data_IF_002743578678
#
_entry.id   IF_002743578678
#
_cell.length_a   1.000
_cell.length_b   1.000
_cell.length_c   1.000
_cell.angle_alpha   90.00
_cell.angle_beta   90.00
_cell.angle_gamma   90.00
#
_symmetry.space_group_name_H-M   'P 1'
#
loop_
_entity.id
_entity.type
_entity.pdbx_description
1 polymer ?
#
# COMPACT_ATOMS: atom_id res chain seq x y z
N UNK A 1 -5.98 -23.82 -33.48
CA UNK A 1 -6.01 -22.18 -32.59
C UNK A 1 -5.36 -22.55 -31.46
N UNK A 2 -5.93 -23.36 -30.20
CA UNK A 2 -5.05 -23.72 -28.76
C UNK A 2 -3.98 -24.60 -28.85
N UNK A 3 -4.02 -25.32 -29.88
CA UNK A 3 -2.42 -26.09 -30.29
C UNK A 3 -1.46 -25.60 -30.93
N UNK A 4 -1.82 -24.05 -31.48
CA UNK A 4 -0.49 -23.23 -31.92
C UNK A 4 0.09 -22.09 -30.91
N UNK A 5 -0.58 -21.88 -29.82
CA UNK A 5 -0.51 -21.04 -28.69
C UNK A 5 0.29 -21.61 -27.88
N UNK A 6 -0.20 -22.97 -28.01
CA UNK A 6 1.12 -23.95 -27.16
C UNK A 6 2.61 -24.03 -27.51
N UNK A 7 3.10 -23.31 -29.20
CA UNK A 7 3.64 -23.95 -29.85
C UNK A 7 4.62 -22.19 -29.48
N UNK A 8 3.96 -20.90 -29.06
CA UNK A 8 5.14 -19.50 -28.36
C UNK A 8 6.40 -20.16 -27.32
N UNK A 9 5.99 -21.07 -26.62
CA UNK A 9 6.85 -21.38 -25.60
C UNK A 9 8.08 -21.84 -26.48
N UNK A 10 8.25 -22.46 -27.46
CA UNK A 10 9.58 -22.77 -28.21
C UNK A 10 10.10 -21.85 -28.37
N UNK A 11 10.09 -20.41 -28.30
CA UNK A 11 10.76 -19.19 -28.74
C UNK A 11 11.91 -19.22 -27.26
N UNK A 12 12.06 -20.03 -26.89
CA UNK A 12 12.96 -20.07 -25.74
C UNK A 12 14.20 -21.00 -26.25
N UNK A 13 13.75 -21.71 -26.96
CA UNK A 13 14.44 -22.93 -27.67
C UNK A 13 15.26 -21.91 -28.85
N UNK A 14 15.68 -21.18 -29.44
CA UNK A 14 15.71 -20.69 -30.66
C UNK A 14 14.76 -20.84 -31.45
N UNK A 15 13.77 -21.57 -32.00
CA UNK A 15 12.93 -21.22 -32.84
C UNK A 15 12.11 -20.16 -32.90
N UNK A 16 11.74 -20.14 -34.34
CA UNK A 16 11.22 -19.00 -35.24
C UNK A 16 9.61 -19.25 -35.03
N UNK A 17 9.07 -17.88 -34.26
CA UNK A 17 7.72 -18.41 -34.36
C UNK A 17 6.80 -18.14 -35.34
N UNK A 18 7.43 -17.85 -36.60
CA UNK A 18 6.98 -18.09 -37.62
C UNK A 18 7.56 -19.19 -38.74
N UNK A 19 7.27 -20.13 -38.90
CA UNK A 19 7.92 -20.78 -40.31
C UNK A 19 8.24 -20.03 -41.38
N UNK A 20 9.61 -19.93 -41.65
CA UNK A 20 9.31 -19.14 -43.51
C UNK A 20 9.63 -18.13 -43.66
N UNK A 21 10.06 -17.18 -42.32
CA UNK A 21 9.66 -15.89 -42.36
C UNK A 21 11.52 -15.48 -42.55
N UNK A 22 12.42 -14.70 -43.13
CA UNK A 22 13.37 -14.47 -43.43
C UNK A 22 13.29 -13.64 -42.15
N UNK A 23 14.11 -13.73 -40.36
CA UNK A 23 14.67 -12.48 -40.08
C UNK A 23 15.75 -11.48 -40.88
N UNK A 24 14.99 -10.37 -40.76
CA UNK A 24 15.78 -8.98 -41.49
C UNK A 24 16.99 -9.36 -40.12
N UNK A 25 18.10 -9.29 -40.62
CA UNK A 25 19.46 -8.83 -39.81
C UNK A 25 19.52 -7.52 -40.35
N UNK A 26 19.45 -6.27 -39.37
CA UNK A 26 19.65 -5.17 -40.25
C UNK A 26 20.98 -4.56 -39.08
N UNK A 27 21.42 -3.38 -39.31
CA UNK A 27 22.83 -2.97 -38.18
C UNK A 27 22.37 -2.83 -36.86
N UNK A 28 20.77 -2.89 -36.28
CA UNK A 28 20.35 -2.37 -35.40
C UNK A 28 20.33 -3.87 -34.59
N UNK A 29 20.23 -4.83 -35.18
CA UNK A 29 19.59 -6.30 -34.72
C UNK A 29 21.17 -7.03 -34.17
N UNK A 30 21.97 -6.46 -35.10
CA UNK A 30 23.66 -6.88 -35.30
C UNK A 30 24.35 -6.36 -33.36
N UNK A 31 23.74 -4.79 -33.40
CA UNK A 31 24.54 -4.00 -32.32
C UNK A 31 23.59 -4.25 -30.84
N UNK A 32 22.38 -5.33 -31.45
CA UNK A 32 21.41 -5.60 -29.77
C UNK A 32 22.30 -6.73 -29.72
N UNK A 33 22.40 -7.24 -30.27
CA UNK A 33 23.23 -9.23 -29.84
C UNK A 33 24.41 -9.20 -30.01
N UNK A 34 25.09 -8.00 -30.30
CA UNK A 34 26.48 -8.28 -30.06
C UNK A 34 27.16 -8.37 -28.51
N UNK A 35 28.25 -9.35 -28.30
CA UNK A 35 28.49 -9.47 -26.86
C UNK A 35 29.30 -8.01 -26.79
N UNK A 36 28.93 -8.29 -25.50
CA UNK A 36 29.66 -7.02 -24.45
C UNK A 36 30.82 -7.04 -23.84
N UNK A 37 31.88 -6.28 -24.72
CA UNK A 37 33.11 -6.67 -23.51
C UNK A 37 33.14 -6.48 -22.71
N UNK A 38 32.51 -6.01 -21.61
CA UNK A 38 32.37 -5.95 -20.33
C UNK A 38 31.91 -6.81 -19.71
N UNK A 39 32.12 -7.40 -18.94
CA UNK A 39 32.16 -8.27 -18.47
C UNK A 39 31.31 -8.52 -16.72
N UNK A 40 31.19 -7.30 -16.59
CA UNK A 40 31.18 -6.69 -15.62
C UNK A 40 29.22 -6.29 -15.55
N UNK A 41 28.92 -5.23 -16.72
CA UNK A 41 28.26 -4.54 -17.27
C UNK A 41 27.20 -6.01 -17.33
N UNK A 42 27.83 -7.29 -17.93
CA UNK A 42 27.16 -8.19 -18.41
C UNK A 42 26.18 -9.27 -16.60
N UNK A 43 27.78 -9.49 -15.91
CA UNK A 43 26.75 -10.15 -14.56
C UNK A 43 25.85 -9.35 -13.96
N UNK A 44 26.47 -8.02 -14.10
CA UNK A 44 24.96 -7.08 -13.38
C UNK A 44 23.66 -7.04 -13.96
N UNK A 45 23.87 -7.32 -15.69
CA UNK A 45 22.34 -7.16 -16.70
C UNK A 45 22.16 -8.67 -16.28
N UNK A 46 22.75 -10.09 -16.10
CA UNK A 46 22.35 -10.83 -15.78
C UNK A 46 21.53 -10.99 -14.05
N UNK A 47 22.02 -11.19 -13.24
CA UNK A 47 21.70 -10.88 -11.67
C UNK A 47 20.13 -9.86 -12.03
N UNK A 48 20.46 -8.95 -12.77
CA UNK A 48 18.92 -8.29 -12.23
C UNK A 48 17.99 -8.61 -13.53
N UNK A 49 18.39 -9.40 -14.58
CA UNK A 49 16.83 -9.99 -15.04
C UNK A 49 16.90 -11.77 -14.40
N UNK A 50 17.58 -12.32 -13.63
CA UNK A 50 17.17 -13.71 -12.91
C UNK A 50 16.24 -13.05 -11.56
N UNK A 51 16.73 -11.64 -10.86
CA UNK A 51 15.71 -11.17 -9.60
C UNK A 51 14.36 -10.13 -10.59
N UNK A 52 14.05 -9.92 -11.80
CA UNK A 52 13.42 -9.40 -12.42
C UNK A 52 12.54 -10.52 -12.60
N UNK A 53 12.83 -11.14 -13.49
CA UNK A 53 11.86 -12.76 -13.69
C UNK A 53 11.69 -13.32 -12.66
N UNK A 54 12.77 -13.13 -11.39
CA UNK A 54 12.53 -14.75 -10.32
C UNK A 54 11.19 -13.62 -9.49
N UNK A 55 11.06 -12.62 -9.72
CA UNK A 55 10.31 -11.88 -8.56
C UNK A 55 8.76 -11.72 -9.36
N UNK A 56 8.95 -11.70 -11.13
CA UNK A 56 7.98 -12.29 -11.89
C UNK A 56 7.06 -13.14 -11.67
N UNK A 57 8.21 -14.00 -11.89
CA UNK A 57 7.75 -15.52 -11.71
C UNK A 57 6.57 -15.71 -10.01
N UNK A 58 7.31 -15.30 -8.96
CA UNK A 58 6.42 -15.32 -7.65
C UNK A 58 5.40 -14.69 -7.79
N UNK A 59 5.21 -13.83 -8.33
CA UNK A 59 3.85 -12.48 -8.36
C UNK A 59 2.86 -13.74 -9.08
N UNK A 60 3.30 -14.08 -10.61
CA UNK A 60 2.58 -14.74 -11.34
C UNK A 60 1.65 -16.31 -11.03
N UNK A 61 2.89 -16.73 -9.98
CA UNK A 61 3.00 -17.98 -9.06
C UNK A 61 1.26 -18.04 -7.81
N UNK A 62 1.81 -16.93 -7.46
CA UNK A 62 0.82 -16.01 -6.58
C UNK A 62 -0.54 -15.94 -7.58
N UNK A 63 -0.71 -15.43 -8.49
CA UNK A 63 -2.13 -15.12 -8.63
C UNK A 63 -2.86 -16.04 -9.46
N UNK A 64 -1.85 -16.78 -10.03
CA UNK A 64 -2.34 -18.35 -10.93
C UNK A 64 -2.26 -18.93 -9.90
N UNK A 65 -2.29 -19.11 -8.33
CA UNK A 65 -2.14 -20.06 -7.45
C UNK A 65 -3.32 -21.51 -7.51
N UNK A 66 -4.66 -20.97 -8.36
CA UNK A 66 -5.36 -21.80 -8.13
C UNK A 66 -5.72 -22.25 -9.70
N UNK A 67 -4.96 -21.96 -10.37
CA UNK A 67 -4.83 -22.05 -12.14
C UNK A 67 -3.87 -23.26 -12.16
N UNK A 68 -2.53 -23.24 -10.95
CA UNK A 68 -1.48 -24.22 -11.14
C UNK A 68 -1.60 -25.28 -10.66
N UNK A 69 -0.88 -26.42 -11.18
CA UNK A 69 -0.70 -27.88 -10.43
C UNK A 69 -0.99 -27.90 -8.68
N UNK A 70 -2.01 -28.46 -8.59
CA UNK A 70 -2.63 -28.49 -7.07
C UNK A 70 -3.42 -27.33 -6.41
N UNK A 71 -3.92 -26.21 -7.89
CA UNK A 71 -4.68 -24.95 -7.34
C UNK A 71 -6.26 -25.85 -7.66
N UNK A 72 -7.03 -25.01 -7.01
CA UNK A 72 -8.97 -25.22 -7.21
C UNK A 72 -9.60 -25.44 -8.44
N UNK A 73 -8.53 -24.95 -9.61
CA UNK A 73 -9.16 -24.99 -11.33
C UNK A 73 -7.94 -25.51 -11.91
N UNK A 74 -7.30 -26.04 -11.52
CA UNK A 74 -6.32 -26.90 -11.91
C UNK A 74 -6.84 -27.86 -12.86
N UNK A 75 -7.82 -28.89 -12.09
CA UNK A 75 -8.35 -30.10 -12.53
C UNK A 75 -9.53 -29.91 -12.06
N UNK A 76 -10.38 -29.19 -12.78
CA UNK A 76 -11.63 -28.72 -12.70
C UNK A 76 -12.89 -29.81 -12.96
N UNK A 77 -13.42 -29.75 -11.68
CA UNK A 77 -14.75 -30.88 -11.70
C UNK A 77 -15.71 -30.78 -12.86
N UNK A 78 -16.61 -31.35 -12.70
CA UNK A 78 -17.54 -31.63 -13.81
C UNK A 78 -18.93 -30.55 -13.35
N UNK A 79 -18.78 -29.88 -12.56
CA UNK A 79 -19.83 -28.92 -11.14
C UNK A 79 -19.08 -27.78 -11.92
N UNK A 80 -17.91 -27.60 -11.97
CA UNK A 80 -17.08 -26.31 -12.37
C UNK A 80 -16.98 -26.26 -14.13
N UNK A 81 -16.72 -27.51 -14.45
CA UNK A 81 -16.98 -27.43 -16.06
C UNK A 81 -18.24 -26.63 -16.51
N UNK A 82 -19.40 -27.16 -16.22
CA UNK A 82 -20.60 -26.79 -16.02
C UNK A 82 -20.70 -25.81 -15.99
N UNK A 83 -20.21 -24.94 -15.22
CA UNK A 83 -20.71 -23.39 -14.72
C UNK A 83 -19.90 -22.71 -15.91
N UNK A 84 -18.88 -23.22 -16.39
CA UNK A 84 -17.38 -22.49 -17.13
C UNK A 84 -18.23 -22.49 -18.46
N UNK A 85 -19.33 -23.22 -19.15
CA UNK A 85 -19.93 -23.82 -20.47
C UNK A 85 -20.51 -22.30 -20.39
N UNK A 86 -21.09 -21.51 -19.76
CA UNK A 86 -21.86 -20.35 -19.84
C UNK A 86 -20.98 -19.03 -19.94
N UNK A 87 -19.32 -19.09 -19.61
CA UNK A 87 -18.29 -17.69 -19.83
C UNK A 87 -18.17 -18.13 -21.26
N UNK A 88 -17.96 -17.04 -21.72
CA UNK A 88 -16.85 -17.28 -23.00
C UNK A 88 -15.60 -17.25 -23.06
N UNK A 89 -15.16 -18.11 -23.77
CA UNK A 89 -13.16 -18.58 -23.43
C UNK A 89 -12.38 -17.20 -23.53
N UNK A 90 -12.87 -16.06 -24.25
CA UNK A 90 -11.97 -14.74 -24.27
C UNK A 90 -12.35 -14.23 -23.67
N UNK A 91 -12.01 -12.96 -22.85
CA UNK A 91 -12.24 -11.68 -22.30
C UNK A 91 -12.41 -10.72 -23.08
N UNK A 92 -12.63 -11.04 -24.43
CA UNK A 92 -12.51 -9.91 -25.67
C UNK A 92 -13.81 -8.76 -25.05
N UNK A 93 -15.16 -9.29 -24.73
CA UNK A 93 -15.85 -8.46 -24.29
C UNK A 93 -15.55 -7.38 -23.29
N UNK A 94 -14.87 -7.68 -22.51
CA UNK A 94 -14.76 -6.92 -21.17
C UNK A 94 -13.45 -5.82 -21.85
N UNK A 95 -12.44 -6.16 -22.51
CA UNK A 95 -11.30 -5.89 -22.89
C UNK A 95 -11.92 -4.69 -23.78
N UNK A 96 -12.56 -4.93 -25.03
CA UNK A 96 -13.63 -4.02 -25.41
C UNK A 96 -14.23 -2.80 -24.60
N UNK A 97 -14.90 -3.40 -23.75
CA UNK A 97 -15.43 -2.38 -22.80
C UNK A 97 -14.23 -1.89 -22.21
N UNK A 98 -13.66 -1.99 -21.81
CA UNK A 98 -12.38 -1.05 -20.97
C UNK A 98 -11.56 -0.42 -22.40
N UNK A 99 -11.42 -0.16 -23.21
CA UNK A 99 -10.59 -0.07 -24.07
C UNK A 99 -11.86 1.31 -24.83
N UNK A 100 -12.82 0.97 -24.88
CA UNK A 100 -13.99 2.22 -24.81
C UNK A 100 -13.72 2.99 -23.53
N UNK A 101 -14.00 2.30 -22.37
CA UNK A 101 -14.03 3.38 -21.31
C UNK A 101 -13.18 4.57 -20.68
N UNK A 102 -11.85 3.69 -21.64
CA UNK A 102 -10.16 4.11 -21.28
C UNK A 102 -10.09 5.72 -22.33
N UNK A 103 -10.76 5.16 -23.80
CA UNK A 103 -11.21 5.87 -24.30
C UNK A 103 -12.04 7.14 -24.13
N UNK A 104 -13.34 7.08 -23.67
CA UNK A 104 -14.04 7.98 -22.94
C UNK A 104 -13.75 9.05 -22.06
N UNK A 105 -12.74 8.28 -21.22
CA UNK A 105 -12.00 9.12 -20.06
C UNK A 105 -11.61 10.24 -20.63
N UNK A 106 -10.14 10.01 -21.41
CA UNK A 106 -9.61 10.76 -22.13
C UNK A 106 -10.27 11.83 -22.93
N UNK A 107 -11.33 11.78 -23.26
CA UNK A 107 -11.95 12.36 -24.45
C UNK A 107 -13.31 13.22 -23.70
N UNK A 108 -14.12 12.82 -22.75
CA UNK A 108 -15.06 13.79 -21.76
C UNK A 108 -14.52 13.32 -20.48
N UNK A 109 -13.49 13.81 -19.91
CA UNK A 109 -12.83 13.29 -18.23
C UNK A 109 -14.36 14.12 -17.13
N UNK A 110 -14.70 15.17 -17.43
CA UNK A 110 -15.59 15.92 -16.81
C UNK A 110 -17.30 14.54 -17.01
N UNK A 111 -17.32 14.10 -17.39
CA UNK A 111 -18.56 13.43 -17.84
C UNK A 111 -18.87 12.33 -16.85
N UNK A 112 -19.74 11.86 -15.62
CA UNK A 112 -19.82 10.93 -14.69
C UNK A 112 -19.80 9.25 -15.62
N UNK A 113 -19.45 8.28 -14.48
CA UNK A 113 -19.27 7.14 -14.63
C UNK A 113 -20.79 6.54 -15.30
N UNK A 114 -21.94 6.81 -14.76
CA UNK A 114 -22.75 6.62 -15.54
C UNK A 114 -23.47 6.60 -17.13
N UNK A 115 -22.81 8.09 -17.48
CA UNK A 115 -22.81 8.85 -18.61
C UNK A 115 -21.52 7.58 -19.47
N UNK A 116 -20.63 7.33 -19.19
CA UNK A 116 -19.56 5.88 -19.77
C UNK A 116 -20.57 4.45 -19.91
N UNK A 117 -21.29 4.17 -18.58
CA UNK A 117 -21.47 3.19 -18.86
C UNK A 117 -22.47 3.02 -19.84
N UNK A 118 -23.44 4.19 -20.33
CA UNK A 118 -24.76 4.26 -20.83
C UNK A 118 -24.01 4.43 -22.39
N UNK A 119 -23.03 4.92 -22.57
CA UNK A 119 -22.41 5.22 -23.71
C UNK A 119 -22.17 3.67 -24.23
N UNK A 120 -21.01 2.81 -23.28
CA UNK A 120 -20.53 1.65 -23.52
C UNK A 120 -21.79 0.72 -24.51
N UNK A 121 -22.68 0.35 -22.73
CA UNK A 121 -24.05 -0.13 -23.30
C UNK A 121 -24.61 0.27 -24.47
N UNK A 122 -24.95 1.39 -24.89
CA UNK A 122 -25.57 1.70 -26.52
C UNK A 122 -24.94 1.20 -27.47
N UNK A 123 -23.10 1.55 -27.43
CA UNK A 123 -22.40 0.69 -28.38
C UNK A 123 -22.78 -0.84 -28.88
N UNK A 124 -22.06 -1.33 -27.73
CA UNK A 124 -22.28 -2.62 -27.34
C UNK A 124 -23.69 -3.59 -27.75
N UNK A 125 -24.52 -2.75 -27.41
CA UNK A 125 -26.13 -3.66 -27.94
C UNK A 125 -26.67 -3.05 -28.65
N UNK A 126 -26.16 -2.21 -29.96
CA UNK A 126 -26.24 -1.81 -31.23
C UNK A 126 -27.46 -0.99 -31.33
N UNK A 127 -28.11 -0.13 -30.13
CA UNK A 127 -28.87 0.32 -29.41
C UNK A 127 -29.71 1.32 -30.53
N UNK A 128 -28.49 1.84 -31.44
CA UNK A 128 -29.02 2.98 -32.43
C UNK A 128 -29.29 2.47 -33.57
N UNK A 129 -28.78 1.27 -34.05
CA UNK A 129 -28.92 0.22 -35.14
C UNK A 129 -30.38 -0.47 -34.72
N UNK A 130 -30.75 -0.84 -33.64
CA UNK A 130 -31.86 -1.31 -33.25
C UNK A 130 -33.28 -0.24 -33.42
N UNK A 131 -33.08 0.78 -32.77
CA UNK A 131 -34.04 2.12 -32.61
C UNK A 131 -34.19 2.99 -34.55
N UNK A 132 -32.83 2.52 -35.04
CA UNK A 132 -33.71 3.22 -36.60
C UNK A 132 -33.99 1.98 -37.47
N UNK A 133 -34.24 0.45 -37.10
CA UNK A 133 -35.35 -0.40 -37.56
C UNK A 133 -36.69 -0.43 -37.06
N UNK A 134 -36.40 -0.14 -36.12
CA UNK A 134 -38.25 0.69 -35.51
C UNK A 134 -39.14 1.22 -36.34
N UNK A 135 -40.77 0.77 -36.18
CA UNK A 135 -41.56 1.87 -36.90
C UNK A 135 -41.34 2.91 -36.03
N UNK A 136 -41.63 4.17 -36.66
CA UNK A 136 -41.73 5.68 -36.29
C UNK A 136 -42.59 5.72 -34.80
N UNK A 137 -43.98 5.05 -34.95
CA UNK A 137 -44.88 5.34 -33.93
C UNK A 137 -44.15 4.36 -32.71
N UNK A 138 -43.53 3.32 -32.53
CA UNK A 138 -42.85 2.78 -31.63
C UNK A 138 -41.64 2.92 -31.13
N UNK A 139 -40.71 3.31 -31.73
CA UNK A 139 -39.68 4.48 -31.14
C UNK A 139 -39.79 5.90 -31.03
N UNK A 140 -40.88 6.38 -31.35
CA UNK A 140 -41.40 7.49 -30.24
C UNK A 140 -41.52 7.35 -28.96
N UNK A 141 -42.40 6.29 -28.38
CA UNK A 141 -42.82 5.38 -27.88
C UNK A 141 -41.90 4.98 -26.53
N UNK A 142 -40.74 4.15 -27.37
CA UNK A 142 -39.45 3.94 -26.96
C UNK A 142 -38.58 5.10 -26.01
N UNK A 143 -38.68 5.97 -27.07
CA UNK A 143 -38.22 7.41 -26.42
C UNK A 143 -38.45 7.79 -25.30
N UNK A 144 -40.00 8.41 -25.22
CA UNK A 144 -40.50 8.43 -24.18
C UNK A 144 -40.78 7.72 -23.24
N UNK A 145 -40.73 6.18 -23.16
CA UNK A 145 -40.97 5.55 -22.19
C UNK A 145 -39.31 5.64 -21.63
N UNK A 146 -38.27 5.74 -21.57
CA UNK A 146 -37.26 6.02 -21.47
C UNK A 146 -36.91 7.22 -20.78
N UNK A 147 -37.56 8.36 -21.11
CA UNK A 147 -37.13 9.77 -20.53
C UNK A 147 -38.39 9.88 -19.32
N UNK A 148 -39.24 9.27 -19.20
CA UNK A 148 -40.38 8.98 -18.27
C UNK A 148 -39.41 8.11 -17.33
N UNK A 149 -38.76 6.62 -17.43
CA UNK A 149 -37.86 6.22 -16.29
C UNK A 149 -36.86 6.76 -15.81
N UNK A 150 -36.25 7.63 -16.31
CA UNK A 150 -34.72 8.44 -15.97
C UNK A 150 -34.92 8.97 -14.87
N UNK A 151 -36.02 9.76 -14.26
CA UNK A 151 -35.68 10.38 -12.66
C UNK A 151 -35.52 9.31 -11.67
N UNK A 152 -36.45 8.06 -12.10
CA UNK A 152 -36.70 6.74 -10.86
C UNK A 152 -34.80 6.51 -11.18
N UNK A 153 -34.34 5.85 -12.20
CA UNK A 153 -32.90 5.83 -12.56
C UNK A 153 -31.96 6.74 -11.94
N UNK A 154 -32.08 7.60 -11.56
CA UNK A 154 -31.20 8.88 -11.14
C UNK A 154 -31.33 8.72 -9.50
N UNK A 155 -33.48 9.09 -8.84
CA UNK A 155 -32.82 8.58 -7.55
C UNK A 155 -32.42 7.25 -7.23
N UNK A 156 -32.56 5.97 -7.69
CA UNK A 156 -32.37 4.77 -7.17
C UNK A 156 -30.67 4.78 -7.27
N UNK A 157 -30.10 5.64 -8.45
CA UNK A 157 -28.50 5.86 -8.20
C UNK A 157 -28.25 6.51 -6.92
N UNK A 158 -28.50 7.68 -6.58
CA UNK A 158 -28.41 8.63 -5.36
C UNK A 158 -28.59 8.03 -4.20
N UNK A 159 -29.29 7.11 -4.17
CA UNK A 159 -29.83 6.09 -2.92
C UNK A 159 -28.80 5.15 -2.58
N UNK A 160 -28.25 4.40 -3.91
CA UNK A 160 -27.18 3.55 -3.75
C UNK A 160 -25.94 4.38 -3.33
N UNK A 161 -25.49 5.50 -3.63
CA UNK A 161 -24.47 5.80 -3.57
C UNK A 161 -24.77 6.33 -2.09
N UNK A 162 -25.85 7.16 -1.38
CA UNK A 162 -25.73 7.39 -0.22
C UNK A 162 -25.85 6.13 0.95
N UNK A 163 -26.37 4.73 0.50
CA UNK A 163 -25.86 3.29 1.23
C UNK A 163 -24.58 3.46 1.22
N UNK A 164 -24.36 3.13 0.05
CA UNK A 164 -22.85 3.16 0.12
C UNK A 164 -21.72 3.86 0.63
N UNK A 165 -21.66 5.49 0.87
CA UNK A 165 -21.26 5.86 1.71
C UNK A 165 -21.40 5.67 3.18
N UNK A 166 -22.79 5.18 3.72
CA UNK A 166 -23.20 5.24 5.33
C UNK A 166 -22.31 3.73 5.38
N UNK A 167 -22.43 2.37 4.82
CA UNK A 167 -21.87 1.52 4.86
C UNK A 167 -20.45 1.78 4.96
N UNK A 168 -19.53 2.66 4.39
CA UNK A 168 -18.07 2.80 4.40
C UNK A 168 -17.91 3.83 5.70
N UNK A 169 -18.77 4.36 5.86
CA UNK A 169 -18.77 4.84 7.55
C UNK A 169 -18.81 4.49 8.60
N UNK A 170 -20.18 3.27 8.52
CA UNK A 170 -20.04 2.43 9.28
C UNK A 170 -18.88 1.59 9.81
N UNK A 171 -18.00 1.22 8.73
CA UNK A 171 -17.09 -0.16 8.41
C UNK A 171 -15.43 1.14 9.32
N UNK A 172 -15.84 2.30 8.33
CA UNK A 172 -14.67 3.21 9.58
C UNK A 172 -14.69 3.50 10.86
N UNK A 173 -16.15 3.57 11.63
CA UNK A 173 -16.90 3.81 12.97
C UNK A 173 -16.40 2.24 13.92
N UNK A 174 -16.74 1.55 13.08
CA UNK A 174 -16.08 0.16 13.74
C UNK A 174 -14.74 -0.23 14.10
N UNK A 175 -13.66 0.00 12.48
CA UNK A 175 -12.39 0.27 12.97
C UNK A 175 -11.76 0.76 14.12
N UNK A 176 -12.48 2.04 13.94
CA UNK A 176 -12.55 2.92 15.37
C UNK A 176 -12.52 2.52 16.49
N UNK A 177 -13.54 2.27 16.69
CA UNK A 177 -14.16 1.34 17.99
C UNK A 177 -13.17 0.47 18.40
N UNK A 178 -12.92 -0.40 17.13
CA UNK A 178 -11.92 -1.82 17.62
C UNK A 178 -10.79 -1.58 17.71
N UNK A 179 -9.94 -0.01 17.55
CA UNK A 179 -8.48 0.24 17.94
C UNK A 179 -8.66 1.13 19.21
N UNK A 180 -9.88 1.47 19.76
CA UNK A 180 -9.95 2.51 20.96
C UNK A 180 -9.92 0.90 22.10
N UNK A 181 -11.06 -0.10 21.69
CA UNK A 181 -11.04 -1.16 22.41
C UNK A 181 -9.86 -2.26 22.76
N UNK A 182 -9.21 -1.96 21.57
CA UNK A 182 -7.44 -2.51 21.89
C UNK A 182 -6.57 -1.65 22.53
N UNK A 183 -6.40 -0.59 22.20
CA UNK A 183 -6.13 0.49 23.21
C UNK A 183 -6.07 0.17 24.73
N UNK A 184 -7.30 0.16 25.11
CA UNK A 184 -8.22 0.67 26.41
C UNK A 184 -8.45 -1.24 26.89
N UNK A 185 -8.13 -2.72 26.18
CA UNK A 185 -7.95 -3.65 26.74
C UNK A 185 -5.97 -3.59 27.37
N UNK A 186 -5.22 -3.31 26.24
CA UNK A 186 -3.76 -3.22 26.18
C UNK A 186 -3.53 -2.07 27.71
N UNK A 187 -4.12 -1.16 27.29
CA UNK A 187 -4.04 -0.23 28.61
C UNK A 187 -4.21 -0.68 30.28
N UNK A 188 -5.48 -1.39 30.15
CA UNK A 188 -6.45 -1.85 31.61
C UNK A 188 -5.44 -3.25 31.80
N UNK A 189 -4.66 -3.99 31.02
CA UNK A 189 -3.97 -4.84 30.65
C UNK A 189 -2.49 -4.32 31.79
N UNK A 190 -2.05 -3.41 31.29
CA UNK A 190 -0.61 -3.11 31.71
C UNK A 190 -1.24 -1.97 33.06
N UNK A 191 -1.76 -1.85 33.33
CA UNK A 191 -2.45 -1.08 35.15
C UNK A 191 -2.73 -2.44 35.66
N UNK A 192 -3.30 -3.62 35.36
CA UNK A 192 -3.65 -4.61 35.88
C UNK A 192 -2.42 -5.11 36.28
N UNK A 193 -1.19 -5.45 35.38
CA UNK A 193 -0.20 -6.32 35.58
C UNK A 193 0.80 -4.81 36.98
N UNK A 194 1.14 -3.56 36.58
CA UNK A 194 1.32 -2.62 37.51
C UNK A 194 1.04 -3.19 38.85
N UNK A 195 -0.10 -2.79 39.56
CA UNK A 195 -0.88 -2.96 40.37
C UNK A 195 -0.35 -4.84 41.24
N UNK A 196 -0.35 -5.83 40.32
CA UNK A 196 0.12 -7.25 41.03
C UNK A 196 1.56 -7.04 40.91
N UNK A 197 2.63 -5.94 40.33
CA UNK A 197 3.83 -5.61 40.62
C UNK A 197 4.31 -5.29 41.93
N UNK A 198 3.71 -4.08 42.01
CA UNK A 198 3.52 -3.00 43.34
C UNK A 198 3.19 -4.37 44.81
N UNK A 199 2.21 -4.79 44.58
CA UNK A 199 1.33 -6.07 45.84
C UNK A 199 2.73 -6.90 46.00
N UNK A 200 3.73 -7.29 44.75
CA UNK A 200 4.55 -8.15 44.83
C UNK A 200 6.14 -7.35 45.64
N UNK A 201 6.13 -6.64 45.92
CA UNK A 201 7.26 -5.57 46.50
C UNK A 201 8.04 -4.94 44.82
N UNK A 202 7.56 -4.70 43.76
CA UNK A 202 7.87 -4.35 42.67
C UNK A 202 8.72 -5.18 41.45
N UNK A 203 9.47 -4.40 40.55
CA UNK A 203 10.19 -4.81 39.52
C UNK A 203 11.65 -5.48 40.24
N UNK A 204 11.60 -6.91 39.82
CA UNK A 204 12.88 -7.26 40.05
C UNK A 204 14.37 -7.07 38.52
N UNK A 205 14.78 -6.16 38.91
CA UNK A 205 16.34 -5.83 38.09
C UNK A 205 17.61 -6.62 38.11
N UNK A 206 17.25 -6.92 39.82
CA UNK A 206 19.00 -8.16 39.27
C UNK A 206 18.31 -9.49 39.91
N UNK A 207 18.74 -10.69 40.04
CA UNK A 207 18.83 -11.99 40.47
C UNK A 207 18.83 -12.11 41.78
N UNK A 208 19.97 -11.14 42.51
CA UNK A 208 19.79 -11.33 43.79
C UNK A 208 18.01 -10.91 44.25
N UNK A 209 17.20 -10.13 43.83
CA UNK A 209 15.87 -9.85 44.06
C UNK A 209 15.01 -10.74 44.34
N UNK A 210 15.51 -11.92 43.11
CA UNK A 210 15.05 -13.10 43.38
C UNK A 210 15.30 -14.22 44.39
N UNK A 211 16.65 -13.94 45.01
CA UNK A 211 16.80 -14.78 46.33
C UNK A 211 16.36 -14.79 47.29
N UNK A 212 17.08 -12.47 47.30
CA UNK A 212 15.84 -12.01 48.70
C UNK A 212 14.21 -12.34 48.99
N UNK A 213 13.43 -12.22 47.77
CA UNK A 213 11.97 -12.56 47.94
C UNK A 213 12.16 -14.06 48.04
N UNK A 214 12.13 -15.51 47.83
CA UNK A 214 12.31 -16.75 47.81
C UNK A 214 12.57 -16.71 49.35
N UNK A 215 13.51 -15.79 50.01
CA UNK A 215 13.73 -15.88 51.74
C UNK A 215 12.75 -15.42 52.30
N UNK A 216 11.82 -14.65 51.73
CA UNK A 216 11.15 -13.69 52.05
C UNK A 216 9.85 -14.77 52.24
N UNK A 217 9.38 -15.53 51.42
CA UNK A 217 8.35 -16.59 51.33
C UNK A 217 8.43 -17.84 51.83
N UNK A 218 9.82 -17.94 52.37
CA UNK A 218 10.19 -19.31 52.63
C UNK A 218 9.36 -20.33 54.05
N UNK A 219 8.93 -18.96 54.62
CA UNK A 219 7.98 -19.63 56.13
C UNK A 219 6.64 -19.61 55.81
N UNK A 220 5.96 -20.20 54.36
CA UNK A 220 4.65 -19.59 54.28
C UNK A 220 4.49 -21.27 53.61
N UNK A 221 2.86 -21.69 53.94
CA UNK A 221 2.42 -22.66 53.36
C UNK A 221 2.05 -23.26 51.77
N UNK A 222 2.14 -22.18 51.14
CA UNK A 222 2.24 -21.80 49.70
C UNK A 222 3.51 -21.24 48.64
N UNK A 223 4.65 -21.47 49.36
CA UNK A 223 5.48 -20.74 48.98
C UNK A 223 5.87 -21.18 46.98
N UNK A 224 5.56 -22.75 46.61
CA UNK A 224 6.37 -22.63 45.17
C UNK A 224 4.51 -22.10 44.44
N UNK A 225 3.41 -21.96 44.87
CA UNK A 225 2.50 -21.42 44.27
C UNK A 225 3.05 -19.53 43.88
N UNK A 226 3.19 -19.41 45.65
CA UNK A 226 3.26 -17.56 45.41
C UNK A 226 4.71 -17.15 44.56
N UNK A 227 5.84 -18.56 44.73
CA UNK A 227 7.15 -17.91 43.81
C UNK A 227 6.43 -18.30 42.20
N UNK A 228 5.80 -19.41 41.82
CA UNK A 228 5.36 -19.16 40.34
C UNK A 228 4.69 -17.68 40.00
N UNK A 229 3.62 -17.26 40.41
CA UNK A 229 2.92 -16.52 40.60
C UNK A 229 3.59 -15.22 40.43
N UNK A 230 4.86 -14.88 41.61
CA UNK A 230 5.43 -13.98 41.07
C UNK A 230 5.86 -13.68 40.40
N UNK A 231 7.16 -14.59 39.49
CA UNK A 231 7.79 -15.00 38.68
C UNK A 231 6.66 -14.95 37.34
N UNK A 232 5.80 -15.19 37.01
CA UNK A 232 4.75 -14.95 35.89
C UNK A 232 4.15 -13.57 35.82
N UNK A 233 4.29 -13.08 36.95
CA UNK A 233 3.96 -11.47 36.93
C UNK A 233 5.11 -10.34 36.39
N UNK A 234 6.68 -10.99 36.72
CA UNK A 234 7.05 -10.29 36.26
C UNK A 234 7.86 -10.59 34.63
N UNK A 235 7.66 -12.30 34.10
CA UNK A 235 7.76 -12.25 33.33
C UNK A 235 6.62 -11.46 32.06
N UNK A 236 5.43 -11.67 32.58
CA UNK A 236 4.08 -10.70 31.80
C UNK A 236 4.52 -9.20 31.68
N UNK A 237 4.80 -8.57 32.93
CA UNK A 237 5.60 -7.33 32.81
C UNK A 237 6.48 -7.47 32.00
N UNK A 238 7.46 -7.41 32.03
CA UNK A 238 8.74 -7.60 30.61
C UNK A 238 8.21 -8.01 29.22
N UNK A 239 7.23 -8.51 29.24
CA UNK A 239 6.54 -8.78 27.63
C UNK A 239 5.85 -7.58 27.39
N UNK A 240 4.98 -7.57 28.41
CA UNK A 240 3.51 -6.27 28.11
C UNK A 240 4.38 -4.80 28.13
N UNK A 241 4.46 -4.76 29.02
CA UNK A 241 4.89 -3.59 30.05
C UNK A 241 6.39 -2.87 29.09
N UNK A 242 7.16 -3.65 29.41
CA UNK A 242 8.79 -3.34 28.85
C UNK A 242 8.99 -3.23 27.59
N UNK A 243 8.31 -4.46 27.34
CA UNK A 243 8.16 -4.97 25.70
C UNK A 243 10.22 -5.51 25.34
N UNK A 244 10.45 -6.01 26.35
CA UNK A 244 11.66 -7.06 26.45
C UNK A 244 11.76 -7.78 25.21
N UNK A 245 13.11 -7.91 24.77
CA UNK A 245 13.54 -8.43 23.61
C UNK A 245 13.84 -10.07 24.28
N UNK A 246 13.16 -11.00 23.64
CA UNK A 246 13.34 -12.13 23.62
C UNK A 246 12.47 -13.22 22.82
N UNK A 247 12.46 -14.61 22.86
CA UNK A 247 11.90 -15.72 22.03
C UNK A 247 10.84 -16.16 23.00
N UNK A 248 9.60 -16.13 22.01
CA UNK A 248 7.86 -15.88 22.79
C UNK A 248 7.87 -17.00 23.13
N UNK A 249 8.74 -18.14 23.56
CA UNK A 249 8.69 -19.44 24.72
C UNK A 249 9.05 -19.16 25.45
N UNK A 250 10.06 -18.21 26.37
CA UNK A 250 10.24 -18.08 27.56
C UNK A 250 9.60 -17.04 28.11
N UNK A 251 8.17 -16.49 27.67
CA UNK A 251 7.31 -15.21 28.25
C UNK A 251 6.01 -16.57 28.94
N UNK A 252 6.38 -17.51 27.77
CA UNK A 252 4.96 -18.44 28.06
C UNK A 252 4.86 -19.15 29.70
N UNK A 253 4.12 -19.49 29.56
CA UNK A 253 3.73 -19.88 31.34
C UNK A 253 3.59 -21.79 31.09
N UNK A 254 3.51 -21.94 29.69
CA UNK A 254 3.25 -23.22 29.70
C UNK A 254 3.93 -23.82 28.19
N UNK A 255 4.06 -25.22 27.23
CA UNK A 255 4.37 -25.20 26.48
C UNK A 255 3.87 -26.73 26.25
N UNK A 256 3.05 -26.98 25.22
CA UNK A 256 2.34 -28.15 24.81
C UNK A 256 1.80 -28.86 25.51
N UNK A 257 1.08 -27.95 26.82
CA UNK A 257 -0.18 -28.60 27.19
C UNK A 257 0.52 -28.65 28.70
N UNK A 258 1.76 -28.55 28.81
CA UNK A 258 2.69 -28.58 30.57
C UNK A 258 2.96 -27.49 31.17
N UNK A 259 2.86 -26.89 32.28
CA UNK A 259 2.98 -26.06 32.85
C UNK A 259 4.73 -26.12 33.58
N UNK A 260 5.31 -25.03 33.07
CA UNK A 260 6.99 -24.52 33.72
C UNK A 260 7.30 -24.78 35.42
N UNK A 261 8.08 -25.38 35.42
CA UNK A 261 8.59 -25.67 36.96
C UNK A 261 8.52 -24.62 37.39
N UNK A 262 9.05 -23.94 38.94
CA UNK A 262 9.35 -22.11 39.03
C UNK A 262 11.01 -22.37 39.04
N UNK A 263 11.86 -23.04 38.84
CA UNK A 263 12.91 -23.66 38.70
C UNK A 263 13.28 -23.28 36.86
N UNK A 264 12.46 -23.03 36.14
CA UNK A 264 12.71 -23.11 34.67
C UNK A 264 11.83 -21.98 34.43
N UNK A 265 11.16 -21.02 35.11
CA UNK A 265 10.25 -19.90 35.34
C UNK A 265 11.61 -18.83 35.15
N UNK A 266 12.30 -19.30 36.66
CA UNK A 266 13.34 -18.54 36.72
C UNK A 266 14.27 -18.33 36.10
N UNK A 267 14.91 -19.53 35.51
CA UNK A 267 15.93 -19.54 34.36
C UNK A 267 15.60 -18.54 33.29
N UNK A 268 14.29 -18.89 32.48
CA UNK A 268 13.65 -17.87 31.35
C UNK A 268 13.44 -16.35 31.95
N UNK A 269 13.53 -16.00 33.19
CA UNK A 269 13.59 -14.72 33.66
C UNK A 269 15.14 -14.07 34.10
N UNK A 270 16.09 -14.98 34.09
CA UNK A 270 17.14 -14.37 34.11
C UNK A 270 18.04 -14.48 32.91
N UNK A 271 17.19 -15.25 32.13
CA UNK A 271 18.22 -15.40 30.89
C UNK A 271 17.29 -14.19 29.42
N UNK A 272 16.00 -13.68 30.15
CA UNK A 272 15.65 -12.62 29.47
C UNK A 272 16.05 -11.33 30.08
N UNK A 273 16.51 -11.13 31.55
CA UNK A 273 17.40 -10.23 32.44
C UNK A 273 18.53 -9.86 31.57
N UNK A 274 19.85 -10.82 31.09
CA UNK A 274 20.73 -10.95 30.80
C UNK A 274 20.79 -10.60 29.67
N UNK A 275 19.79 -11.16 28.18
CA UNK A 275 19.40 -10.78 26.91
C UNK A 275 19.62 -8.84 26.76
N UNK A 276 18.54 -8.39 27.84
CA UNK A 276 18.37 -6.64 27.60
C UNK A 276 19.10 -5.77 29.09
N UNK A 277 20.34 -6.39 29.41
CA UNK A 277 21.38 -5.69 30.47
C UNK A 277 22.26 -4.59 29.00
N UNK A 278 21.91 -4.84 27.88
CA UNK A 278 22.90 -3.93 26.62
C UNK A 278 22.19 -3.12 26.30
N UNK A 279 20.69 -3.24 26.06
CA UNK A 279 20.04 -2.32 25.36
C UNK A 279 19.20 -0.88 26.10
N UNK A 280 20.35 -0.35 26.30
CA UNK A 280 19.78 1.22 26.45
C UNK A 280 19.81 1.93 24.96
N UNK A 281 20.30 1.10 23.96
CA UNK A 281 20.58 2.09 22.95
C UNK A 281 20.17 1.47 21.62
N UNK A 282 19.55 0.88 20.86
CA UNK A 282 19.25 0.00 19.84
C UNK A 282 17.33 0.26 19.41
N UNK A 283 16.98 1.36 18.92
CA UNK A 283 15.87 1.33 18.03
C UNK A 283 15.79 0.54 17.15
N UNK A 284 15.03 -0.74 17.38
CA UNK A 284 14.58 -1.67 16.34
C UNK A 284 13.91 -1.52 15.63
N UNK A 285 14.46 -1.15 14.38
CA UNK A 285 13.07 -0.90 12.90
C UNK A 285 12.96 -2.01 13.39
N UNK A 286 11.69 -2.30 13.06
CA UNK A 286 10.88 -3.68 12.83
C UNK A 286 10.82 -3.60 11.45
N UNK A 287 11.20 -4.63 10.35
CA UNK A 287 10.87 -4.20 8.92
C UNK A 287 9.14 -5.50 9.04
N UNK A 288 8.29 -4.33 9.10
CA UNK A 288 6.86 -4.70 9.23
C UNK A 288 6.67 -3.56 7.79
N UNK A 289 6.46 -3.98 6.66
CA UNK A 289 5.99 -3.46 5.40
C UNK A 289 4.39 -2.83 6.08
N UNK A 290 4.84 -1.76 6.61
CA UNK A 290 3.32 -0.74 6.85
C UNK A 290 2.87 -0.40 5.43
N UNK A 291 1.57 -0.98 4.93
CA UNK A 291 0.90 -0.34 3.87
C UNK A 291 0.00 1.12 4.76
N UNK A 292 0.71 1.91 4.34
CA UNK A 292 0.17 3.30 4.37
C UNK A 292 -1.19 3.48 3.44
N UNK A 293 -2.54 4.40 3.67
CA UNK A 293 -2.86 4.39 2.51
C UNK A 293 -2.52 5.64 1.70
N UNK A 294 -2.25 5.32 0.06
CA UNK A 294 -2.09 6.49 -1.05
C UNK A 294 -1.53 7.92 -0.01
N UNK A 295 -3.06 7.90 0.56
CA UNK A 295 -2.53 9.43 1.17
C UNK A 295 -1.29 10.01 2.18
N UNK A 296 -0.70 8.95 2.93
CA UNK A 296 -0.39 9.08 3.98
C UNK A 296 1.50 8.84 2.92
N UNK A 297 1.40 8.03 2.62
CA UNK A 297 2.58 7.89 1.54
C UNK A 297 3.09 8.99 0.60
N UNK A 298 1.65 9.88 0.43
CA UNK A 298 2.18 11.26 -0.27
C UNK A 298 3.06 12.19 0.80
N UNK A 299 2.33 12.05 1.63
CA UNK A 299 2.78 13.26 3.22
C UNK A 299 4.00 12.94 3.80
N UNK A 300 4.67 11.25 3.43
CA UNK A 300 5.90 10.65 3.85
C UNK A 300 7.02 11.00 2.98
N UNK A 301 6.47 10.81 1.55
CA UNK A 301 7.49 11.01 0.60
C UNK A 301 7.58 12.88 0.42
N UNK A 302 6.68 13.80 0.31
CA UNK A 302 6.70 15.11 0.67
C UNK A 302 7.87 15.23 1.24
N UNK A 303 7.32 14.90 2.92
CA UNK A 303 8.38 15.18 3.77
C UNK A 303 9.92 14.78 3.68
N UNK A 304 10.47 13.75 3.06
CA UNK A 304 11.04 13.26 3.02
C UNK A 304 12.39 14.22 1.89
N UNK A 305 11.11 14.18 0.92
CA UNK A 305 11.77 15.70 -0.34
C UNK A 305 11.82 16.28 0.41
N UNK A 306 11.17 16.91 1.64
CA UNK A 306 11.56 18.70 1.97
C UNK A 306 13.02 18.30 2.61
N UNK A 307 12.93 17.35 3.36
CA UNK A 307 14.37 17.36 4.11
C UNK A 307 15.73 16.94 3.42
N UNK A 308 15.70 16.22 1.98
CA UNK A 308 16.60 16.23 1.34
C UNK A 308 16.91 17.99 1.01
N UNK A 309 15.74 18.45 0.41
CA UNK A 309 16.08 19.99 -0.04
C UNK A 309 16.51 20.82 1.21
N UNK A 310 15.73 20.61 2.43
CA UNK A 310 16.38 21.20 3.26
C UNK A 310 18.01 21.24 3.99
N UNK A 311 18.37 19.76 3.87
CA UNK A 311 19.76 19.64 3.80
C UNK A 311 20.72 20.29 2.13
N UNK A 312 20.33 20.24 1.18
CA UNK A 312 20.81 21.06 0.01
C UNK A 312 19.69 21.90 -0.82
N UNK A 313 19.73 22.95 -0.51
CA UNK A 313 18.76 23.88 -0.67
C UNK A 313 19.31 24.30 -2.58
N UNK A 314 20.28 23.96 -3.17
CA UNK A 314 20.62 23.68 -4.17
C UNK A 314 20.12 23.25 -5.17
N UNK A 315 19.32 22.25 -4.69
CA UNK A 315 19.06 21.33 -5.68
C UNK A 315 17.77 21.65 -6.61
N UNK A 316 16.79 22.63 -5.91
CA UNK A 316 15.75 23.75 -6.41
C UNK A 316 16.47 24.80 -7.46
N UNK A 317 17.17 24.89 -7.48
CA UNK A 317 17.89 26.16 -8.41
C UNK A 317 17.82 25.82 -9.69
N UNK A 318 17.37 26.48 -10.73
CA UNK A 318 16.84 26.08 -11.87
C UNK A 318 15.60 25.29 -12.68
N UNK A 319 15.30 24.84 -11.62
CA UNK A 319 13.70 24.04 -11.35
C UNK A 319 12.60 24.79 -11.95
N UNK A 320 12.00 24.60 -12.50
CA UNK A 320 10.14 24.60 -12.81
C UNK A 320 9.28 24.46 -11.95
N UNK A 321 8.42 25.21 -11.06
CA UNK A 321 7.71 25.03 -10.12
C UNK A 321 5.92 25.57 -11.06
N UNK A 322 5.10 25.00 -10.22
CA UNK A 322 3.20 25.94 -10.44
C UNK A 322 3.66 25.98 -8.49
N UNK A 323 2.91 27.56 -8.21
CA UNK A 323 2.50 28.10 -7.17
C UNK A 323 0.89 28.35 -7.25
N UNK A 324 0.17 28.15 -5.92
CA UNK A 324 -1.14 28.30 -5.98
C UNK A 324 -1.14 29.75 -5.57
N UNK A 325 -1.22 30.72 -5.80
CA UNK A 325 -1.82 31.94 -5.77
C UNK A 325 -3.34 32.43 -5.60
N UNK A 326 -4.28 33.20 -4.83
CA UNK A 326 -5.27 34.22 -4.81
C UNK A 326 -5.15 35.48 -4.81
N UNK A 327 -5.99 36.07 -5.92
CA UNK A 327 -6.12 37.55 -5.97
C UNK A 327 -6.46 38.21 -5.37
N UNK A 328 -6.32 39.29 -4.89
CA UNK A 328 -7.28 40.20 -3.64
C UNK A 328 -8.89 40.50 -4.08
N UNK A 329 -9.49 39.94 -3.79
CA UNK A 329 -10.72 40.27 -4.09
C UNK A 329 -11.72 39.23 -4.45
N UNK A 330 -10.96 37.99 -4.87
CA UNK A 330 -11.53 36.85 -5.88
C UNK A 330 -11.41 35.74 -5.30
N UNK A 331 -12.53 34.55 -5.27
CA UNK A 331 -12.17 33.25 -4.86
C UNK A 331 -11.81 32.74 -5.52
N UNK A 332 -11.56 32.80 -6.88
CA UNK A 332 -10.80 32.27 -7.98
C UNK A 332 -9.10 32.48 -7.09
N UNK A 333 -8.60 30.29 -7.44
CA UNK A 333 -7.41 29.93 -7.06
C UNK A 333 -6.75 29.71 -8.41
N UNK A 334 -5.63 30.24 -8.63
CA UNK A 334 -4.77 30.19 -10.10
C UNK A 334 -3.52 29.79 -9.77
N UNK A 335 -3.14 28.62 -10.60
CA UNK A 335 -1.84 28.44 -10.78
C UNK A 335 -1.16 28.63 -11.63
N UNK A 336 0.22 29.64 -10.77
CA UNK A 336 1.27 30.26 -11.68
C UNK A 336 2.13 29.53 -12.00
N UNK A 337 2.81 29.08 -12.76
CA UNK A 337 4.01 29.01 -13.46
C UNK A 337 5.10 29.70 -13.07
N UNK A 338 6.35 29.22 -12.64
CA UNK A 338 7.49 30.39 -12.55
C UNK A 338 8.99 29.31 -12.46
N UNK A 339 9.98 29.86 -12.29
CA UNK A 339 11.46 29.21 -11.92
C UNK A 339 12.37 29.97 -10.76
N UNK A 340 12.88 28.67 -10.01
CA UNK A 340 13.92 29.21 -9.20
C UNK A 340 15.03 29.51 -9.48
N UNK A 341 15.44 31.02 -9.36
CA UNK A 341 16.52 31.51 -9.43
C UNK A 341 17.98 31.22 -9.00
N UNK A 342 17.67 31.15 -7.78
CA UNK A 342 18.53 30.97 -7.21
C UNK A 342 18.22 31.02 -5.23
N UNK A 343 19.57 30.48 -4.41
CA UNK A 343 18.68 30.74 -2.79
C UNK A 343 19.25 32.27 -2.24
N UNK A 344 18.31 32.42 -1.90
CA UNK A 344 18.13 33.83 -1.29
C UNK A 344 18.27 34.13 0.09
N UNK A 345 17.66 32.88 1.09
CA UNK A 345 18.19 33.20 2.53
C UNK A 345 18.49 32.00 3.13
N UNK A 346 18.95 31.63 3.46
CA UNK A 346 19.09 29.93 4.18
C UNK A 346 18.30 30.23 5.76
N UNK A 347 17.19 29.38 6.07
CA UNK A 347 16.79 29.36 6.96
C UNK A 347 15.82 27.80 7.38
N UNK A 348 16.67 27.03 6.98
CA UNK A 348 15.77 25.85 7.27
C UNK A 348 14.34 25.41 6.25
N UNK A 349 13.16 25.15 6.98
CA UNK A 349 11.88 25.13 6.57
C UNK A 349 11.72 26.63 6.01
N UNK A 350 12.18 27.45 6.92
CA UNK A 350 11.60 29.03 5.80
C UNK A 350 12.96 29.53 5.15
N UNK A 351 14.06 28.82 4.25
CA UNK A 351 14.79 29.46 3.35
C UNK A 351 13.71 29.82 2.46
N UNK A 352 13.89 31.32 1.82
CA UNK A 352 13.87 31.99 0.86
C UNK A 352 14.27 31.63 -0.02
N UNK A 353 13.66 31.29 -1.50
CA UNK A 353 13.66 31.29 -2.80
C UNK A 353 13.85 32.27 -3.61
N UNK A 354 14.88 32.52 -4.12
CA UNK A 354 14.48 33.92 -5.61
C UNK A 354 13.63 33.26 -6.74
N UNK A 355 12.62 33.43 -6.85
CA UNK A 355 11.63 32.89 -8.11
C UNK A 355 11.47 33.74 -9.07
N UNK A 356 11.39 33.49 -10.29
CA UNK A 356 10.28 34.42 -11.35
C UNK A 356 9.29 33.36 -12.08
N UNK A 357 7.79 34.45 -12.14
CA UNK A 357 7.25 33.94 -12.80
C UNK A 357 6.80 34.00 -14.78
N UNK A 358 6.22 32.97 -15.24
CA UNK A 358 6.31 33.49 -16.80
C UNK A 358 5.37 34.05 -17.09
N UNK A 359 4.32 34.40 -16.16
CA UNK A 359 3.33 35.33 -16.40
C UNK A 359 3.55 36.92 -16.20
N UNK A 360 4.81 37.05 -15.88
CA UNK A 360 5.04 38.71 -15.73
C UNK A 360 6.37 39.02 -16.64
N UNK A 361 5.68 39.59 -17.29
CA UNK A 361 6.63 40.22 -18.74
C UNK A 361 7.61 40.94 -18.59
N UNK A 362 7.32 41.59 -17.05
CA UNK A 362 8.49 42.63 -16.57
C UNK A 362 9.27 41.25 -15.69
N UNK A 363 10.87 41.22 -15.97
CA UNK A 363 11.75 40.53 -15.39
C UNK A 363 11.99 40.85 -13.70
N UNK A 364 10.61 40.71 -13.07
CA UNK A 364 10.02 40.83 -11.80
C UNK A 364 10.39 39.34 -10.64
N UNK A 365 11.57 39.78 -10.09
CA UNK A 365 12.02 38.75 -9.64
C UNK A 365 11.28 38.77 -7.53
N UNK A 366 11.09 37.83 -7.35
CA UNK A 366 10.00 37.32 -6.19
C UNK A 366 10.99 36.59 -5.03
N UNK A 367 10.74 36.74 -4.15
CA UNK A 367 11.33 36.33 -2.97
C UNK A 367 10.17 35.29 -1.55
N UNK A 368 10.48 33.90 -1.85
CA UNK A 368 9.35 33.28 -1.50
C UNK A 368 9.69 32.02 -0.41
N UNK A 369 9.24 31.36 0.95
CA UNK A 369 10.06 30.53 1.58
C UNK A 369 8.95 28.96 0.74
N UNK A 370 8.86 29.10 -0.04
CA UNK A 370 8.94 27.54 -0.80
C UNK A 370 8.74 26.57 -0.36
N UNK A 371 9.54 26.22 0.59
CA UNK A 371 9.43 24.58 1.16
C UNK A 371 8.27 25.04 2.21
N UNK A 372 7.87 26.35 3.15
CA UNK A 372 6.48 25.89 3.62
C UNK A 372 5.72 26.28 2.55
N UNK A 373 5.33 26.75 1.43
CA UNK A 373 4.86 26.87 0.52
C UNK A 373 3.98 25.20 -0.13
N UNK A 374 5.23 24.40 -0.30
CA UNK A 374 5.13 23.20 -0.43
C UNK A 374 4.65 22.34 0.26
N UNK A 375 4.82 22.49 2.16
CA UNK A 375 4.04 21.69 3.27
C UNK A 375 2.62 22.21 2.88
N UNK A 376 1.92 23.17 2.53
CA UNK A 376 0.65 23.35 2.13
C UNK A 376 0.23 23.03 1.55
N UNK A 377 0.63 22.21 0.66
CA UNK A 377 -0.04 22.25 -1.16
C UNK A 377 -0.18 23.12 -1.50
N UNK A 378 0.93 24.06 -1.83
CA UNK A 378 0.17 25.10 -2.50
C UNK A 378 1.41 25.69 -3.51
N UNK A 379 2.55 24.48 -3.26
CA UNK A 379 3.46 24.69 -4.32
C UNK A 379 3.64 23.05 -5.00
N UNK A 380 3.93 23.11 -6.35
CA UNK A 380 4.30 21.92 -7.19
C UNK A 380 5.69 22.37 -7.57
N UNK A 381 6.25 21.33 -8.27
CA UNK A 381 7.40 21.63 -8.49
C UNK A 381 7.42 20.26 -9.52
N UNK A 382 8.00 20.54 -11.00
CA UNK A 382 7.53 20.42 -11.80
C UNK A 382 9.30 19.38 -11.94
N UNK A 383 9.15 18.35 -12.03
CA UNK A 383 10.03 17.37 -12.25
C UNK A 383 11.24 17.27 -11.20
N UNK A 384 10.94 16.44 -9.92
CA UNK A 384 11.62 16.44 -9.04
C UNK A 384 11.82 14.70 -8.65
#
# INVERSE_FOLDING_TARGET
MLQELSKDASLLNGELVFEGVDVHKDDIFESLVHPTDDPVLEMYTQMALELCIGGMLLILERQAKDQLPGGRFYEPSVGNQLRGQSVPTTNTCSERDFAQLDMLVKLKPSASTTSYESIIMWSNNKTSRWLENLPENEKKKVIDDARASAPEMVESFKTRQKALFNKKLEILRAKRENKANKENKEYTQKVKLTGKLNELGGLWVNIEQIASYKLKIREGPNFNVLLKDALNAQLQFRKHVLKSKGPKEKFQQSSKGQQYSAQQLENNLAEIMDLNKENENVEVCEDKLQYFPIHETRVNINTAKQNLIIDDPEVLVGKSFKHKCKEEGSNEVIWCPGKVLSVHVLKGKKTEFCVRYEVDDDDTEWYFPLLTDMSNGDLIIDNM
#
